data_IF_614430214212
#
_entry.id   IF_614430214212
#
_cell.length_a   1.000
_cell.length_b   1.000
_cell.length_c   1.000
_cell.angle_alpha   90.00
_cell.angle_beta   90.00
_cell.angle_gamma   90.00
#
_symmetry.space_group_name_H-M   'P 1'
#
loop_
_entity.id
_entity.type
_entity.pdbx_description
1 polymer ?
#
# COMPACT_ATOMS: atom_id res chain seq x y z
N UNK A 1 14.01 18.64 14.47
CA UNK A 1 13.15 17.29 14.03
C UNK A 1 14.39 16.85 12.99
N UNK A 2 14.58 15.29 13.20
CA UNK A 2 15.43 14.74 12.37
C UNK A 2 14.71 14.61 10.38
N UNK A 3 15.63 15.02 9.99
CA UNK A 3 15.05 15.09 8.41
C UNK A 3 15.34 13.64 7.91
N UNK A 4 14.01 13.12 6.84
CA UNK A 4 13.81 12.03 6.46
C UNK A 4 14.82 11.84 5.56
N UNK A 5 15.93 10.87 5.34
CA UNK A 5 16.94 10.33 4.66
C UNK A 5 16.79 9.27 3.73
N UNK A 6 16.66 9.24 2.46
CA UNK A 6 16.91 8.12 1.50
C UNK A 6 18.09 7.59 1.45
N UNK A 7 17.53 6.23 2.70
CA UNK A 7 19.18 5.28 2.89
C UNK A 7 18.81 4.40 2.05
N UNK A 8 20.09 3.87 1.62
CA UNK A 8 19.87 2.55 0.30
C UNK A 8 19.22 1.06 1.56
N UNK A 9 18.05 0.71 1.32
CA UNK A 9 17.11 -0.14 1.63
C UNK A 9 17.53 -1.63 0.96
N UNK A 10 17.41 -2.79 0.98
CA UNK A 10 17.36 -4.11 0.62
C UNK A 10 16.27 -4.64 0.45
N UNK A 11 15.75 -5.07 -0.22
CA UNK A 11 14.21 -6.02 -0.30
C UNK A 11 14.33 -7.26 -1.85
N UNK A 12 13.61 -8.39 -1.47
CA UNK A 12 13.78 -8.93 -2.85
C UNK A 12 13.18 -8.54 -3.96
N UNK A 13 11.91 -7.73 -3.64
CA UNK A 13 11.24 -7.01 -4.98
C UNK A 13 12.69 -5.94 -5.48
N UNK A 14 12.89 -5.03 -4.19
CA UNK A 14 14.08 -4.16 -4.82
C UNK A 14 15.40 -4.72 -5.39
N UNK A 15 15.73 -5.68 -5.40
CA UNK A 15 16.94 -6.41 -5.92
C UNK A 15 16.50 -6.73 -7.59
N UNK A 16 15.25 -7.28 -8.08
CA UNK A 16 14.34 -7.61 -9.01
C UNK A 16 13.85 -6.48 -9.60
N UNK A 17 13.45 -5.35 -9.15
CA UNK A 17 13.22 -3.94 -10.24
C UNK A 17 14.62 -3.62 -10.50
N UNK A 18 16.04 -3.76 -9.62
CA UNK A 18 17.74 -3.22 -10.37
C UNK A 18 17.64 -4.17 -11.36
N UNK A 19 17.43 -5.21 -10.95
CA UNK A 19 18.11 -6.73 -12.33
C UNK A 19 17.42 -6.50 -13.30
N UNK A 20 16.24 -5.91 -13.35
CA UNK A 20 14.78 -5.90 -14.45
C UNK A 20 15.72 -4.03 -15.66
N UNK A 21 15.36 -2.94 -14.52
CA UNK A 21 15.66 -1.84 -15.16
C UNK A 21 16.27 -0.96 -14.31
N UNK A 22 17.99 -0.68 -14.32
CA UNK A 22 18.08 0.51 -12.98
C UNK A 22 17.70 1.84 -13.05
N UNK A 23 16.49 2.34 -14.66
CA UNK A 23 16.19 3.57 -14.70
C UNK A 23 14.66 2.95 -13.80
N UNK A 24 13.82 1.83 -14.09
CA UNK A 24 12.65 2.13 -13.36
C UNK A 24 13.50 1.75 -11.70
N UNK A 25 13.94 1.25 -11.09
CA UNK A 25 14.38 1.40 -9.86
C UNK A 25 14.81 2.97 -9.37
N UNK A 26 15.82 3.79 -10.47
CA UNK A 26 15.76 5.01 -10.10
C UNK A 26 14.44 5.62 -9.72
N UNK A 27 13.30 5.65 -11.00
CA UNK A 27 12.38 6.30 -10.25
C UNK A 27 11.91 5.86 -9.57
N UNK A 28 11.59 4.78 -9.08
CA UNK A 28 10.62 4.08 -8.66
C UNK A 28 10.93 4.20 -6.57
N UNK A 29 12.10 4.27 -6.42
CA UNK A 29 12.92 4.37 -5.24
C UNK A 29 13.95 6.15 -4.82
N UNK A 30 14.05 6.87 -5.73
CA UNK A 30 14.95 8.31 -5.63
C UNK A 30 14.27 9.32 -6.29
N UNK A 31 13.65 8.65 -7.63
CA UNK A 31 13.66 9.70 -8.18
C UNK A 31 12.03 10.61 -7.43
N UNK A 32 11.19 9.76 -7.24
CA UNK A 32 9.87 10.09 -6.31
C UNK A 32 10.41 10.60 -5.27
N UNK A 33 11.34 10.61 -4.68
CA UNK A 33 11.74 11.18 -3.31
C UNK A 33 11.63 12.50 -2.74
N UNK A 34 10.17 12.73 -1.92
CA UNK A 34 10.31 14.04 -1.75
C UNK A 34 9.11 14.84 -2.11
N UNK A 35 8.85 14.06 -3.44
CA UNK A 35 7.55 14.31 -4.03
C UNK A 35 6.21 14.58 -3.91
N UNK A 36 6.14 14.24 -2.08
CA UNK A 36 4.97 14.29 -1.80
C UNK A 36 4.61 15.74 -0.84
N UNK A 37 5.95 16.60 -0.57
CA UNK A 37 5.50 18.05 0.24
C UNK A 37 4.83 18.79 -0.82
N UNK A 38 4.73 19.76 0.06
CA UNK A 38 3.95 20.88 -0.57
C UNK A 38 4.80 21.89 -1.36
N UNK A 39 5.93 21.92 -1.07
CA UNK A 39 6.92 22.79 -2.11
C UNK A 39 7.73 21.92 -3.37
N UNK A 40 7.72 20.57 -3.16
CA UNK A 40 8.53 19.79 -4.23
C UNK A 40 8.43 20.26 -5.35
N UNK A 41 9.81 20.00 -6.02
CA UNK A 41 10.02 20.27 -7.43
C UNK A 41 9.45 19.46 -8.10
N UNK A 42 8.81 20.43 -9.33
CA UNK A 42 7.63 19.93 -9.79
C UNK A 42 7.84 19.08 -10.75
N UNK A 43 8.73 18.14 -11.02
CA UNK A 43 8.95 17.04 -11.93
C UNK A 43 9.73 16.00 -10.68
N UNK A 44 9.84 16.00 -9.26
CA UNK A 44 9.72 15.15 -8.49
C UNK A 44 8.59 14.92 -7.93
N UNK A 45 7.61 16.14 -8.19
CA UNK A 45 5.82 15.56 -7.76
C UNK A 45 5.27 15.17 -8.65
N UNK A 46 5.78 15.24 -9.86
CA UNK A 46 4.91 14.39 -10.90
C UNK A 46 5.20 12.95 -11.38
N UNK A 47 6.40 12.51 -11.16
CA UNK A 47 7.29 11.26 -10.80
C UNK A 47 6.68 10.73 -9.58
N UNK A 48 6.36 11.24 -8.77
CA UNK A 48 5.55 10.48 -7.13
C UNK A 48 4.09 10.50 -7.38
N UNK A 49 3.75 11.53 -7.92
CA UNK A 49 2.29 11.18 -8.28
C UNK A 49 2.01 9.86 -9.51
N UNK A 50 2.68 9.49 -10.68
CA UNK A 50 2.98 8.70 -11.63
C UNK A 50 3.28 7.54 -10.98
N UNK A 51 4.08 7.50 -9.38
CA UNK A 51 4.25 6.30 -8.89
C UNK A 51 3.08 5.62 -7.91
N UNK A 52 2.35 6.63 -7.92
CA UNK A 52 1.39 6.46 -6.59
C UNK A 52 -0.22 5.74 -7.53
N UNK A 53 0.06 5.88 -8.88
CA UNK A 53 -1.29 5.51 -9.60
C UNK A 53 -1.49 4.03 -9.72
N UNK A 54 -2.54 3.19 -9.47
CA UNK A 54 -3.13 2.08 -9.58
C UNK A 54 -3.68 1.51 -10.64
N UNK A 55 -3.41 0.46 -10.93
CA UNK A 55 -4.40 -0.38 -11.66
C UNK A 55 -5.91 -0.44 -11.09
N UNK A 56 -6.86 -0.55 -12.10
CA UNK A 56 -8.21 -1.22 -11.29
C UNK A 56 -7.68 -2.66 -10.39
N UNK A 57 -7.17 -3.26 -11.16
CA UNK A 57 -6.86 -4.59 -10.06
C UNK A 57 -5.79 -3.90 -8.66
N UNK A 58 -4.95 -3.66 -9.27
CA UNK A 58 -4.17 -3.07 -7.98
C UNK A 58 -4.84 -2.35 -6.79
N UNK A 59 -6.00 -1.46 -7.53
CA UNK A 59 -6.77 -1.14 -5.90
C UNK A 59 -7.70 -2.00 -5.66
N UNK A 60 -8.42 -2.76 -6.39
CA UNK A 60 -9.18 -3.97 -5.38
C UNK A 60 -8.06 -4.74 -4.82
N UNK A 61 -7.21 -4.92 -4.90
CA UNK A 61 -6.36 -6.00 -3.63
C UNK A 61 -6.00 -5.06 -2.86
N UNK A 62 -5.39 -3.68 -3.03
CA UNK A 62 -5.24 -2.88 -1.88
C UNK A 62 -6.80 -3.27 -0.75
N UNK A 63 -7.59 -2.27 -1.22
CA UNK A 63 -8.97 -2.18 -0.71
C UNK A 63 -9.69 -3.68 0.45
N UNK A 64 -9.30 -4.94 -0.35
CA UNK A 64 -9.56 -5.87 0.67
C UNK A 64 -8.25 -6.30 1.37
N UNK A 65 -6.73 -5.93 1.00
CA UNK A 65 -6.01 -6.47 2.23
C UNK A 65 -6.64 -5.21 3.06
N UNK A 66 -6.65 -4.10 2.90
CA UNK A 66 -6.94 -2.91 4.01
C UNK A 66 -7.98 -3.53 4.82
N UNK A 67 -9.31 -3.69 4.32
CA UNK A 67 -10.14 -4.37 5.14
C UNK A 67 -9.67 -5.76 6.33
N UNK A 68 -9.13 -6.55 5.77
CA UNK A 68 -8.47 -7.73 6.14
C UNK A 68 -7.62 -7.55 7.60
N UNK A 69 -6.61 -6.39 7.03
CA UNK A 69 -5.92 -5.82 7.66
C UNK A 69 -6.09 -5.21 9.51
N UNK A 70 -7.28 -4.23 9.10
CA UNK A 70 -8.15 -3.90 9.87
C UNK A 70 -8.87 -4.73 10.65
N UNK A 71 -9.04 -5.80 9.91
CA UNK A 71 -10.10 -7.10 10.97
C UNK A 71 -9.41 -7.21 11.78
N UNK A 72 -8.24 -8.32 11.26
CA UNK A 72 -7.22 -8.70 12.06
C UNK A 72 -6.45 -8.24 13.15
N UNK A 73 -6.04 -7.10 12.73
CA UNK A 73 -5.66 -5.45 14.26
C UNK A 73 -6.78 -5.68 15.01
N UNK A 74 -7.66 -5.73 15.13
CA UNK A 74 -9.12 -5.08 15.46
C UNK A 74 -9.08 -6.78 16.66
N UNK A 75 -9.07 -8.04 16.09
CA UNK A 75 -8.90 -9.08 16.60
C UNK A 75 -7.74 -8.97 17.59
N UNK A 76 -6.54 -8.97 17.11
CA UNK A 76 -5.37 -8.84 17.85
C UNK A 76 -5.34 -7.91 19.27
N UNK A 77 -6.23 -6.88 19.22
CA UNK A 77 -6.60 -5.76 20.15
C UNK A 77 -7.26 -6.23 21.28
N UNK A 78 -8.13 -6.90 21.30
CA UNK A 78 -9.23 -7.16 22.19
C UNK A 78 -9.19 -8.59 22.78
N UNK A 79 -9.10 -8.50 23.92
CA UNK A 79 -9.23 -9.83 24.93
C UNK A 79 -10.35 -10.52 24.61
N UNK A 80 -11.33 -9.73 24.25
CA UNK A 80 -12.54 -10.47 23.71
C UNK A 80 -13.08 -10.41 22.49
N UNK A 81 -13.52 -11.51 22.00
CA UNK A 81 -14.01 -12.00 20.85
C UNK A 81 -14.76 -10.57 20.62
N UNK A 82 -14.68 -9.63 19.59
CA UNK A 82 -15.25 -8.67 18.45
C UNK A 82 -15.99 -9.79 18.40
N UNK A 83 -17.70 -8.96 18.04
CA UNK A 83 -18.69 -9.67 16.94
C UNK A 83 -17.99 -9.02 15.79
N UNK A 84 -17.86 -9.79 14.86
CA UNK A 84 -17.19 -9.11 13.80
C UNK A 84 -18.69 -9.12 12.91
N UNK A 85 -19.37 -8.30 12.33
CA UNK A 85 -19.97 -8.52 10.80
C UNK A 85 -19.05 -8.08 9.52
N UNK A 86 -19.47 -9.25 8.90
CA UNK A 86 -19.02 -9.30 7.88
C UNK A 86 -19.55 -8.61 6.42
N UNK A 87 -20.90 -8.56 6.55
CA UNK A 87 -21.56 -7.62 5.77
C UNK A 87 -21.01 -6.24 5.89
N UNK A 88 -21.44 -5.72 7.42
CA UNK A 88 -21.28 -3.92 7.35
C UNK A 88 -19.42 -3.66 6.98
N UNK A 89 -18.49 -4.84 7.19
CA UNK A 89 -17.56 -4.58 6.64
C UNK A 89 -17.08 -4.57 4.95
N UNK A 90 -17.94 -5.49 4.69
CA UNK A 90 -17.82 -5.51 2.71
C UNK A 90 -19.10 -4.03 2.39
N UNK A 91 -19.74 -3.77 2.80
CA UNK A 91 -20.90 -2.49 2.73
C UNK A 91 -19.37 -1.02 3.03
N UNK A 92 -18.91 -1.00 3.73
CA UNK A 92 -18.00 0.03 4.34
C UNK A 92 -16.67 0.37 2.91
N UNK A 93 -16.50 -0.92 2.88
CA UNK A 93 -15.36 -1.19 2.05
C UNK A 93 -15.61 -0.95 0.41
N UNK A 94 -17.33 -1.47 0.03
CA UNK A 94 -17.33 -0.83 -1.57
C UNK A 94 -18.10 0.53 -1.57
N UNK A 95 -18.78 1.16 0.02
CA UNK A 95 -18.49 2.49 -0.28
C UNK A 95 -17.14 3.59 -0.37
N UNK A 96 -16.00 2.85 0.42
CA UNK A 96 -14.73 3.34 0.48
C UNK A 96 -14.21 3.72 -0.93
N UNK A 97 -14.46 2.74 -1.89
CA UNK A 97 -14.36 2.37 -3.15
C UNK A 97 -15.17 3.16 -4.27
N UNK A 98 -16.18 3.12 -3.75
CA UNK A 98 -16.97 4.40 -4.61
C UNK A 98 -16.93 5.93 -4.25
N UNK A 99 -16.00 5.90 -3.24
CA UNK A 99 -15.49 7.58 -3.03
C UNK A 99 -14.11 7.26 -3.30
N UNK A 100 -13.65 6.35 -3.26
CA UNK A 100 -11.96 6.44 -4.10
C UNK A 100 -12.31 6.81 -6.10
N UNK A 101 -13.53 6.44 -6.81
CA UNK A 101 -13.18 5.79 -7.78
C UNK A 101 -13.89 7.48 -8.31
N UNK A 102 -14.70 7.87 -7.51
CA UNK A 102 -15.01 9.64 -7.78
C UNK A 102 -14.35 10.50 -7.24
N UNK A 103 -13.06 10.21 -6.20
CA UNK A 103 -12.02 11.39 -5.87
C UNK A 103 -10.79 11.34 -7.24
N UNK A 104 -10.71 9.92 -7.59
CA UNK A 104 -9.51 9.70 -8.83
C UNK A 104 -10.20 10.35 -10.11
N UNK A 105 -11.21 10.14 -10.41
CA UNK A 105 -11.93 10.95 -11.56
C UNK A 105 -11.70 12.14 -12.06
N UNK A 106 -12.05 12.53 -10.49
CA UNK A 106 -11.88 14.37 -10.53
C UNK A 106 -10.45 14.63 -10.14
N UNK A 107 -9.40 13.94 -10.33
CA UNK A 107 -7.82 13.77 -10.34
C UNK A 107 -7.77 14.38 -9.03
N UNK A 108 -8.49 14.79 -8.34
CA UNK A 108 -7.52 14.90 -6.55
C UNK A 108 -6.39 14.47 -6.35
N UNK A 109 -5.53 13.67 -6.53
CA UNK A 109 -4.12 12.83 -6.11
C UNK A 109 -3.37 13.78 -7.02
N UNK A 110 -3.99 14.85 -8.54
CA UNK A 110 -2.80 15.43 -8.65
C UNK A 110 -2.94 16.63 -7.88
N UNK A 111 -3.25 17.15 -6.83
CA UNK A 111 -3.61 17.88 -5.70
C UNK A 111 -2.81 17.27 -4.23
N UNK A 112 -3.65 16.34 -4.48
CA UNK A 112 -3.05 15.62 -3.02
C UNK A 112 -2.53 14.36 -3.39
N UNK A 113 -1.02 13.91 -3.62
CA UNK A 113 -0.94 12.34 -4.12
C UNK A 113 -0.66 11.21 -3.35
N UNK A 114 -1.15 11.41 -2.13
CA UNK A 114 -1.68 10.11 -1.18
C UNK A 114 -2.85 9.94 -1.33
N UNK A 115 -3.62 10.26 -2.42
CA UNK A 115 -5.03 10.30 -2.25
C UNK A 115 -5.51 9.33 -3.36
N UNK A 116 -6.15 8.25 -3.56
CA UNK A 116 -6.60 7.65 -4.64
C UNK A 116 -6.30 8.12 -5.87
N UNK A 117 -5.24 7.38 -6.95
CA UNK A 117 -5.21 7.81 -8.45
C UNK A 117 -5.01 6.57 -9.09
N UNK A 118 -6.39 6.56 -10.39
CA UNK A 118 -5.67 5.22 -11.04
C UNK A 118 -5.83 5.09 -12.55
N UNK A 119 -4.65 4.59 -13.42
CA UNK A 119 -3.98 4.66 -14.07
C UNK A 119 -5.17 5.00 -15.27
N UNK A 120 -6.25 4.55 -15.21
CA UNK A 120 -6.99 4.58 -16.08
C UNK A 120 -7.63 5.61 -16.17
N UNK A 121 -7.81 6.43 -15.05
CA UNK A 121 -8.35 7.96 -15.19
C UNK A 121 -7.30 8.76 -15.60
N UNK A 122 -6.25 8.74 -15.22
CA UNK A 122 -4.81 9.17 -15.47
C UNK A 122 -4.81 9.46 -16.91
N UNK A 123 -4.94 8.06 -17.53
CA UNK A 123 -4.32 8.14 -18.97
C UNK A 123 -5.44 8.18 -20.41
N UNK A 124 -6.83 8.41 -19.18
CA UNK A 124 -8.04 8.48 -20.42
C UNK A 124 -8.50 6.96 -20.75
N UNK A 125 -8.23 5.86 -20.12
CA UNK A 125 -8.02 4.38 -21.13
C UNK A 125 -9.85 4.45 -20.95
N UNK A 126 -10.37 3.18 -21.90
CA UNK A 126 -11.80 3.29 -22.36
C UNK A 126 -11.92 2.20 -21.11
N UNK A 127 -12.41 2.08 -20.82
CA UNK A 127 -13.30 1.46 -19.32
C UNK A 127 -14.46 1.66 -19.18
N UNK A 128 -15.45 0.65 -19.38
CA UNK A 128 -16.78 0.65 -19.38
C UNK A 128 -17.18 0.60 -17.64
N UNK A 129 -18.71 1.07 -17.27
CA UNK A 129 -19.11 0.79 -16.49
C UNK A 129 -19.59 -0.45 -15.78
N UNK A 130 -19.60 -1.65 -16.24
CA UNK A 130 -19.91 -3.08 -16.28
C UNK A 130 -18.43 -3.21 -15.71
N UNK A 131 -16.88 -2.90 -16.39
CA UNK A 131 -15.52 -3.40 -16.01
C UNK A 131 -15.33 -2.73 -14.22
N UNK A 132 -16.09 -1.86 -13.99
CA UNK A 132 -16.02 -0.75 -12.71
C UNK A 132 -16.75 -1.72 -11.83
N UNK A 133 -18.20 -1.76 -12.02
CA UNK A 133 -18.83 -3.06 -11.33
C UNK A 133 -18.27 -4.19 -11.24
N UNK A 134 -17.55 -4.86 -12.12
CA UNK A 134 -16.87 -5.86 -11.64
C UNK A 134 -15.82 -5.92 -10.74
N UNK A 135 -14.99 -4.56 -10.56
CA UNK A 135 -14.08 -4.75 -9.70
C UNK A 135 -13.95 -4.63 -8.61
N UNK A 136 -15.41 -4.09 -8.22
CA UNK A 136 -16.22 -3.70 -6.74
C UNK A 136 -16.94 -5.00 -6.47
N UNK A 137 -17.69 -6.26 -7.55
CA UNK A 137 -18.25 -7.57 -7.09
C UNK A 137 -17.10 -8.15 -6.74
N UNK A 138 -15.69 -8.33 -7.56
CA UNK A 138 -14.41 -8.98 -7.19
C UNK A 138 -13.94 -8.88 -5.80
N UNK A 139 -14.09 -7.26 -5.05
CA UNK A 139 -13.74 -6.91 -3.96
C UNK A 139 -14.24 -7.71 -3.12
N UNK A 140 -16.08 -7.61 -2.98
CA UNK A 140 -16.81 -7.91 -2.63
C UNK A 140 -16.49 -9.72 -2.12
N UNK A 141 -16.78 -10.42 -3.20
CA UNK A 141 -16.68 -11.90 -3.12
C UNK A 141 -15.23 -12.53 -2.30
N UNK A 142 -14.26 -11.39 -2.41
CA UNK A 142 -13.03 -11.77 -1.81
C UNK A 142 -12.87 -11.68 -0.50
N UNK A 143 -13.70 -10.72 -0.25
CA UNK A 143 -14.27 -10.49 1.44
C UNK A 143 -15.00 -11.51 1.68
N UNK A 144 -16.01 -11.74 1.42
CA UNK A 144 -17.29 -13.09 1.53
C UNK A 144 -16.32 -14.00 1.79
N UNK A 145 -15.51 -14.72 0.72
CA UNK A 145 -14.87 -15.82 0.73
C UNK A 145 -14.12 -15.62 1.90
N UNK A 146 -13.05 -14.69 2.17
CA UNK A 146 -12.12 -14.67 3.03
C UNK A 146 -13.11 -14.62 4.69
N UNK A 147 -14.22 -14.25 5.20
CA UNK A 147 -15.02 -13.96 6.52
C UNK A 147 -15.64 -15.04 6.40
N UNK A 148 -15.88 -15.92 5.42
CA UNK A 148 -16.38 -17.38 5.25
C UNK A 148 -15.49 -18.51 5.50
N UNK A 149 -14.39 -18.35 5.55
CA UNK A 149 -13.06 -19.31 5.28
C UNK A 149 -13.13 -20.15 6.38
N UNK A 150 -12.48 -21.48 6.25
CA UNK A 150 -11.95 -21.98 7.73
C UNK A 150 -10.84 -21.12 8.58
N UNK A 151 -10.08 -20.70 7.71
CA UNK A 151 -9.08 -19.85 8.09
C UNK A 151 -9.83 -18.97 9.18
N UNK A 152 -10.22 -18.17 8.89
CA UNK A 152 -10.92 -17.03 9.37
C UNK A 152 -11.54 -17.36 10.99
N UNK A 153 -12.11 -18.66 10.71
CA UNK A 153 -12.69 -19.17 12.11
C UNK A 153 -11.59 -19.42 12.71
N UNK A 154 -10.37 -20.08 12.57
CA UNK A 154 -9.24 -20.76 12.82
C UNK A 154 -8.45 -19.31 13.78
N UNK A 155 -8.52 -18.62 12.85
CA UNK A 155 -7.37 -17.18 13.50
C UNK A 155 -8.76 -16.65 14.68
N UNK A 156 -10.33 -16.67 14.69
CA UNK A 156 -10.94 -16.22 15.99
C UNK A 156 -10.73 -17.17 16.82
N UNK A 157 -10.43 -17.88 16.83
CA UNK A 157 -10.28 -19.37 17.44
C UNK A 157 -9.21 -19.37 18.80
N UNK A 158 -7.99 -18.83 17.61
CA UNK A 158 -6.99 -18.74 18.00
C UNK A 158 -6.68 -17.96 19.37
N UNK A 159 -5.67 -17.98 20.49
CA UNK A 159 -5.69 -17.50 21.67
C UNK A 159 -4.55 -15.88 21.20
N UNK A 160 -5.13 -15.08 21.49
CA UNK A 160 -4.51 -13.87 20.42
C UNK A 160 -3.62 -14.03 21.27
N UNK A 161 -3.19 -14.52 22.50
CA UNK A 161 -1.56 -14.06 23.35
C UNK A 161 -0.41 -14.41 22.36
N UNK A 162 -0.62 -15.17 20.80
CA UNK A 162 0.23 -15.97 20.47
C UNK A 162 1.16 -15.09 19.24
N UNK A 163 0.35 -14.16 18.74
CA UNK A 163 0.71 -13.18 17.27
C UNK A 163 1.84 -12.71 17.87
N UNK A 164 3.20 -13.00 17.41
CA UNK A 164 4.83 -12.39 17.56
C UNK A 164 4.08 -10.71 17.20
N UNK A 165 4.42 -9.68 18.21
CA UNK A 165 4.15 -8.45 17.40
C UNK A 165 5.68 -8.83 16.26
N UNK A 166 5.32 -8.22 15.43
CA UNK A 166 6.37 -8.09 14.20
C UNK A 166 7.34 -7.11 15.09
N UNK A 167 8.47 -7.73 15.28
CA UNK A 167 9.80 -6.86 15.56
C UNK A 167 9.83 -5.14 14.63
N UNK A 168 9.07 -4.64 15.46
CA UNK A 168 9.23 -2.92 14.71
C UNK A 168 10.72 -2.99 14.46
N UNK A 169 11.01 -2.69 13.08
CA UNK A 169 12.69 -2.96 12.49
C UNK A 169 13.25 -2.42 13.16
N UNK A 170 14.29 -2.31 14.26
CA UNK A 170 15.16 -1.77 14.99
C UNK A 170 15.58 -0.55 14.17
N UNK A 171 15.69 0.55 14.36
CA UNK A 171 16.15 1.70 13.41
C UNK A 171 17.75 0.96 13.61
N UNK A 172 18.14 0.23 13.08
CA UNK A 172 19.12 -0.01 13.37
C UNK A 172 20.79 1.40 13.80
N UNK A 173 21.07 1.76 14.55
CA UNK A 173 21.94 2.78 15.15
C UNK A 173 23.46 2.49 14.07
N UNK A 174 23.84 3.62 13.38
CA UNK A 174 24.89 3.48 12.66
C UNK A 174 25.79 2.28 13.44
N UNK A 175 26.08 1.16 12.30
CA UNK A 175 26.87 0.33 12.40
C UNK A 175 28.43 1.38 12.24
N UNK A 176 29.17 1.57 12.56
CA UNK A 176 30.99 2.23 12.34
C UNK A 176 31.17 1.05 11.62
N UNK A 177 31.42 1.59 10.40
CA UNK A 177 32.50 0.68 9.50
C UNK A 177 34.03 1.25 10.06
N UNK A 178 34.95 0.01 10.16
CA UNK A 178 36.18 0.48 10.41
C UNK A 178 37.10 1.36 9.38
N UNK A 179 37.44 2.48 9.46
CA UNK A 179 38.40 3.42 8.95
C UNK A 179 39.35 2.23 7.87
N UNK A 180 39.27 2.04 6.47
CA UNK A 180 40.16 1.23 5.66
C UNK A 180 40.97 2.31 5.09
N UNK A 181 41.92 3.11 5.63
CA UNK A 181 43.00 3.64 4.53
C UNK A 181 43.30 3.14 3.34
N UNK A 182 43.14 3.54 2.44
CA UNK A 182 43.66 3.70 0.94
C UNK A 182 45.10 3.72 0.73
N UNK A 183 46.28 2.48 0.34
CA UNK A 183 47.31 3.14 0.38
C UNK A 183 47.32 3.65 -1.20
N UNK A 184 48.08 5.06 -1.23
CA UNK A 184 48.48 5.64 -2.11
C UNK A 184 49.42 5.17 -3.47
N UNK A 185 49.14 4.99 -4.39
CA UNK A 185 50.11 4.89 -5.39
C UNK A 185 49.78 5.38 -6.92
#
# INVERSE_FOLDING_TARGET
>A
MKSLVNEFSWSKSRDGTFLECPRQYWFQYYGAWGGWEVGADPRTREIYILKQLKTRQMWVGERVHTAVERTLRNLSASDKPLAIDAEEIIRITIEEMRLDFKSSRSGIYRSHPKSCGLIEHEYRMPVTRQQWREAAATAERCLRNFYGSELFREIGASSVFRWPATPSTPTRGGARRPNRSAPSR
#
